data_IF_301036486260
#
_entry.id   IF_301036486260
#
_cell.length_a   1.000
_cell.length_b   1.000
_cell.length_c   1.000
_cell.angle_alpha   90.00
_cell.angle_beta   90.00
_cell.angle_gamma   90.00
#
_symmetry.space_group_name_H-M   'P 1'
#
loop_
_entity.id
_entity.type
_entity.pdbx_description
1 polymer ?
#
# COMPACT_ATOMS: atom_id res chain seq x y z
N UNK A 1 -29.57 0.41 -15.94
CA UNK A 1 -29.25 -0.79 -16.38
C UNK A 1 -27.79 -0.81 -16.47
N UNK A 2 -27.50 -1.74 -15.56
CA UNK A 2 -26.12 -1.44 -14.91
C UNK A 2 -25.11 -2.63 -15.64
N UNK A 3 -24.13 -2.07 -16.10
CA UNK A 3 -23.52 -3.08 -16.95
C UNK A 3 -22.52 -3.69 -15.90
N UNK A 4 -22.87 -5.26 -16.14
CA UNK A 4 -22.15 -6.24 -15.63
C UNK A 4 -20.64 -6.38 -16.30
N UNK A 5 -20.20 -5.65 -15.80
CA UNK A 5 -18.45 -5.53 -16.38
C UNK A 5 -18.34 -7.21 -16.43
N UNK A 6 -18.08 -7.77 -17.00
CA UNK A 6 -17.42 -9.09 -17.78
C UNK A 6 -15.86 -9.29 -17.22
N UNK A 7 -15.80 -8.19 -16.19
CA UNK A 7 -14.36 -8.79 -15.12
C UNK A 7 -14.82 -9.02 -13.92
N UNK A 8 -14.34 -9.62 -13.09
CA UNK A 8 -14.25 -10.36 -11.65
C UNK A 8 -13.96 -9.08 -11.17
N UNK A 9 -14.58 -7.96 -10.39
CA UNK A 9 -14.12 -6.90 -9.31
C UNK A 9 -12.53 -7.14 -9.32
N UNK A 10 -11.46 -6.14 -9.15
CA UNK A 10 -10.16 -6.51 -9.03
C UNK A 10 -10.02 -7.26 -7.84
N UNK A 11 -10.72 -7.03 -6.77
CA UNK A 11 -10.52 -7.92 -5.54
C UNK A 11 -10.67 -9.70 -5.55
N UNK A 12 -11.35 -9.87 -6.58
CA UNK A 12 -11.72 -11.33 -7.45
C UNK A 12 -10.30 -11.76 -8.06
N UNK A 13 -9.76 -10.80 -8.47
CA UNK A 13 -8.66 -11.48 -9.50
C UNK A 13 -7.22 -11.89 -8.52
N UNK A 14 -6.93 -11.05 -7.84
CA UNK A 14 -5.52 -11.30 -6.59
C UNK A 14 -5.44 -12.68 -5.22
N UNK A 15 -5.15 -13.34 -5.49
CA UNK A 15 -5.09 -14.02 -4.20
C UNK A 15 -4.30 -13.74 -2.93
N UNK A 16 -4.30 -12.17 -2.92
CA UNK A 16 -3.37 -11.75 -1.77
C UNK A 16 -2.88 -10.40 -1.94
N UNK A 17 -3.07 -8.92 -1.42
CA UNK A 17 -2.69 -7.98 -1.57
C UNK A 17 -2.85 -7.19 0.11
N UNK A 18 -2.08 -6.00 -0.15
CA UNK A 18 -2.12 -4.94 0.76
C UNK A 18 -3.04 -3.93 0.63
N UNK A 19 -3.44 -3.03 1.17
CA UNK A 19 -4.70 -1.88 0.88
C UNK A 19 -4.43 -1.03 1.96
N UNK A 20 -3.88 0.60 1.41
CA UNK A 20 -3.69 1.66 2.41
C UNK A 20 -4.93 2.57 1.92
N UNK A 21 -5.35 3.34 2.90
CA UNK A 21 -6.56 3.86 2.75
C UNK A 21 -6.24 5.15 3.85
N UNK A 22 -7.13 6.37 2.97
CA UNK A 22 -6.81 7.72 4.13
C UNK A 22 -8.18 8.08 3.74
N UNK A 23 -9.04 8.70 5.04
CA UNK A 23 -10.32 8.93 5.09
C UNK A 23 -11.14 8.08 4.43
N UNK A 24 -11.25 6.91 3.90
CA UNK A 24 -11.58 5.87 3.55
C UNK A 24 -11.82 6.00 1.83
N UNK A 25 -10.84 6.87 1.69
CA UNK A 25 -10.47 6.63 -0.21
C UNK A 25 -9.05 6.07 0.06
N UNK A 26 -9.00 5.10 -1.10
CA UNK A 26 -8.05 3.84 -1.43
C UNK A 26 -6.64 4.88 -2.31
N UNK A 27 -5.34 5.02 -1.82
CA UNK A 27 -4.10 5.66 -1.97
C UNK A 27 -3.21 5.23 -2.17
N UNK A 28 -3.15 3.48 -2.05
CA UNK A 28 -2.26 2.23 -2.25
C UNK A 28 -2.70 0.78 -2.08
N UNK A 29 -2.77 0.28 -3.16
CA UNK A 29 -2.59 -1.01 -3.41
C UNK A 29 -1.45 -2.16 -3.81
N UNK A 30 -0.73 -3.09 -2.90
CA UNK A 30 0.35 -3.54 -3.31
C UNK A 30 -0.27 -5.04 -3.42
N UNK A 31 -0.05 -5.35 -4.32
CA UNK A 31 -0.03 -7.02 -4.70
C UNK A 31 1.05 -7.54 -3.84
N UNK A 32 0.27 -8.72 -2.97
CA UNK A 32 1.41 -9.88 -3.22
C UNK A 32 1.40 -10.97 -3.46
N UNK A 33 2.29 -11.41 -4.74
CA UNK A 33 2.87 -12.83 -5.21
C UNK A 33 3.63 -13.55 -4.45
N UNK A 34 3.31 -14.15 -3.49
CA UNK A 34 3.79 -15.48 -3.25
C UNK A 34 4.82 -16.14 -3.76
N UNK A 35 4.32 -16.72 -5.12
CA UNK A 35 5.24 -17.24 -5.62
C UNK A 35 6.55 -16.15 -6.74
N UNK A 36 6.83 -14.75 -6.22
CA UNK A 36 7.98 -14.17 -6.09
C UNK A 36 8.83 -14.68 -5.04
N UNK A 37 9.58 -15.47 -5.99
CA UNK A 37 10.68 -16.24 -4.87
C UNK A 37 11.72 -14.92 -4.85
N UNK A 38 12.02 -14.01 -5.18
CA UNK A 38 12.99 -13.36 -4.21
C UNK A 38 14.07 -13.75 -3.57
N UNK A 39 15.33 -13.51 -4.29
CA UNK A 39 16.70 -13.57 -3.64
C UNK A 39 16.68 -12.67 -2.57
N UNK A 40 17.76 -13.19 -1.36
CA UNK A 40 18.04 -11.98 -0.52
C UNK A 40 18.50 -10.39 -0.86
N UNK A 41 19.10 -11.17 -2.23
CA UNK A 41 19.69 -9.71 -2.83
C UNK A 41 18.75 -8.94 -3.38
N UNK A 42 17.95 -9.46 -4.26
CA UNK A 42 16.73 -9.11 -4.85
C UNK A 42 15.57 -8.17 -3.58
N UNK A 43 15.61 -8.68 -2.60
CA UNK A 43 15.20 -7.90 -1.59
C UNK A 43 15.42 -6.90 -0.96
N UNK A 44 17.17 -7.15 -0.50
CA UNK A 44 17.79 -5.48 -0.47
C UNK A 44 17.44 -4.39 -1.22
N UNK A 45 17.72 -4.75 -2.66
CA UNK A 45 18.00 -4.00 -3.65
C UNK A 45 16.70 -3.17 -3.64
N UNK A 46 15.54 -3.76 -3.54
CA UNK A 46 13.66 -3.66 -3.72
C UNK A 46 13.92 -2.58 -2.32
N UNK A 47 14.22 -2.80 -1.05
CA UNK A 47 14.18 -1.71 -0.18
C UNK A 47 15.25 -0.75 -0.46
N UNK A 48 16.36 -0.91 -0.44
CA UNK A 48 16.90 -0.05 -0.43
C UNK A 48 16.51 1.52 -1.64
N UNK A 49 16.23 1.00 -2.80
CA UNK A 49 15.52 1.70 -3.92
C UNK A 49 14.09 2.26 -3.38
N UNK A 50 13.56 1.48 -2.56
CA UNK A 50 12.09 2.45 -1.72
C UNK A 50 12.49 3.24 -0.47
N UNK A 51 13.70 3.07 -0.03
CA UNK A 51 14.21 3.85 0.88
C UNK A 51 14.59 5.40 0.17
N UNK A 52 15.68 5.21 -0.95
CA UNK A 52 16.05 6.61 -1.38
C UNK A 52 14.50 7.45 -2.11
N UNK A 53 13.82 6.83 -2.45
CA UNK A 53 11.92 7.20 -3.15
C UNK A 53 11.87 7.81 -1.76
N UNK A 54 11.92 7.24 -0.93
CA UNK A 54 11.20 8.15 0.80
C UNK A 54 12.02 8.88 1.11
N UNK A 55 13.37 9.44 1.28
CA UNK A 55 13.81 10.25 0.98
C UNK A 55 13.72 11.33 0.54
N UNK A 56 13.47 11.17 -0.88
CA UNK A 56 12.99 12.52 -1.79
C UNK A 56 11.75 13.06 -1.30
N UNK A 57 10.95 12.22 -1.25
CA UNK A 57 9.25 12.27 -0.79
C UNK A 57 9.02 13.13 0.10
N UNK A 58 10.09 12.27 1.29
CA UNK A 58 10.36 13.63 2.51
C UNK A 58 10.71 14.92 2.17
N UNK A 59 11.66 14.95 1.29
CA UNK A 59 12.61 16.67 0.97
C UNK A 59 11.53 17.06 0.21
N UNK A 60 10.51 16.40 -0.53
CA UNK A 60 9.55 17.49 -1.24
C UNK A 60 8.25 18.08 -0.38
N UNK A 61 7.93 16.89 0.44
CA UNK A 61 7.14 17.41 1.82
C UNK A 61 7.57 18.43 2.38
N UNK A 62 8.71 18.13 3.05
CA UNK A 62 9.61 19.25 3.87
C UNK A 62 9.37 20.75 3.25
N UNK A 63 9.59 20.51 1.71
CA UNK A 63 9.94 22.09 0.65
C UNK A 63 8.32 22.79 0.84
N UNK A 64 7.35 21.53 0.82
CA UNK A 64 6.33 22.02 -0.05
C UNK A 64 4.95 22.54 1.32
N UNK A 65 5.01 21.62 2.17
CA UNK A 65 4.70 21.54 3.57
C UNK A 65 5.34 21.72 4.62
N UNK A 66 6.69 22.13 4.66
CA UNK A 66 7.14 22.62 5.95
C UNK A 66 7.18 21.71 7.12
N UNK A 67 6.62 20.46 6.73
CA UNK A 67 6.65 19.10 7.47
C UNK A 67 7.30 17.89 6.73
N UNK A 68 8.02 16.79 7.48
CA UNK A 68 8.71 15.16 7.09
C UNK A 68 7.39 14.38 6.93
N UNK A 69 7.79 13.59 6.08
CA UNK A 69 6.48 11.85 6.30
C UNK A 69 6.31 11.58 7.55
N UNK A 70 7.53 11.83 8.87
CA UNK A 70 6.70 11.38 10.42
C UNK A 70 5.84 12.24 11.31
N UNK A 71 5.84 13.51 11.24
CA UNK A 71 5.36 14.57 11.31
C UNK A 71 3.76 13.94 10.68
N UNK A 72 3.89 14.34 9.35
CA UNK A 72 2.61 14.18 8.78
C UNK A 72 2.00 12.72 9.69
N UNK A 73 2.30 11.82 9.03
CA UNK A 73 1.96 10.21 9.42
C UNK A 73 1.83 10.38 10.98
N UNK A 74 2.47 11.25 11.81
CA UNK A 74 1.86 11.27 13.15
C UNK A 74 0.85 12.45 13.38
N UNK A 75 0.95 12.86 12.88
CA UNK A 75 -0.55 13.89 13.41
C UNK A 75 -1.80 13.42 12.78
N UNK A 76 -1.56 12.50 11.41
CA UNK A 76 -3.08 11.63 10.60
C UNK A 76 -3.12 10.50 10.77
N UNK A 77 -2.59 9.98 11.92
CA UNK A 77 -2.50 8.31 12.09
C UNK A 77 -3.96 7.71 12.40
N UNK A 78 -4.84 8.57 12.82
CA UNK A 78 -6.20 8.12 12.97
C UNK A 78 -6.64 8.25 11.47
N UNK A 79 -6.44 8.75 10.76
CA UNK A 79 -6.84 9.07 9.06
C UNK A 79 -6.57 7.65 8.35
N UNK A 80 -5.73 6.84 8.80
CA UNK A 80 -4.92 6.44 7.82
C UNK A 80 -5.32 4.36 8.34
N UNK A 81 -5.46 3.94 7.50
CA UNK A 81 -6.01 2.55 7.73
C UNK A 81 -5.52 2.09 6.59
N UNK A 82 -4.67 0.58 7.29
CA UNK A 82 -3.84 -0.14 6.74
C UNK A 82 -4.96 -1.70 6.50
N UNK A 83 -4.94 -2.16 5.58
CA UNK A 83 -5.79 -3.49 5.57
C UNK A 83 -5.31 -4.61 4.92
N UNK A 84 -4.93 -5.75 4.91
CA UNK A 84 -4.61 -6.91 4.12
C UNK A 84 -5.26 -8.16 3.81
N UNK A 85 -6.07 -7.98 2.90
CA UNK A 85 -7.29 -8.89 2.10
C UNK A 85 -6.02 -10.33 1.76
N UNK A 86 -6.92 -11.31 2.51
CA UNK A 86 -6.49 -12.74 2.01
C UNK A 86 -7.72 -13.66 1.24
N UNK A 87 -6.90 -14.01 -0.39
CA UNK A 87 -7.75 -14.33 -1.02
C UNK A 87 -8.71 -15.73 -0.25
N UNK A 88 -7.54 -16.77 0.07
CA UNK A 88 -7.91 -17.82 0.91
C UNK A 88 -8.64 -17.49 2.05
N UNK A 89 -9.13 -16.89 2.64
CA UNK A 89 -10.27 -17.30 3.66
C UNK A 89 -11.67 -15.81 2.96
N UNK A 90 -11.03 -14.67 2.27
CA UNK A 90 -12.05 -13.86 1.44
C UNK A 90 -12.36 -12.87 2.52
N UNK A 91 -11.36 -12.67 3.11
CA UNK A 91 -11.43 -11.74 4.65
C UNK A 91 -10.56 -10.07 4.58
N UNK A 92 -11.13 -9.05 5.30
CA UNK A 92 -10.02 -8.31 5.49
C UNK A 92 -9.78 -8.64 6.82
N UNK A 93 -8.01 -8.07 7.01
CA UNK A 93 -7.89 -8.09 8.23
C UNK A 93 -6.80 -6.57 8.62
N UNK A 94 -7.16 -5.83 9.53
CA UNK A 94 -6.11 -4.73 9.90
C UNK A 94 -4.90 -5.39 10.23
N UNK A 95 -4.08 -4.26 9.40
CA UNK A 95 -2.42 -4.52 9.80
C UNK A 95 -2.03 -3.37 10.72
N UNK A 96 -2.10 -3.89 11.88
CA UNK A 96 -1.64 -2.48 13.32
C UNK A 96 -0.17 -2.64 13.32
#
# INVERSE_FOLDING_TARGET
MGESSEHPPESERFDEFVEVAVDDNEVLRVEMDDEMKLSAVDSAIIAGFLEDICEDIDEELQDEYGKGVDDILREDTDNIKVSRYTGELSQWREVS
#
